data_IF_543921409882
#
_entry.id   IF_543921409882
#
_cell.length_a   1.000
_cell.length_b   1.000
_cell.length_c   1.000
_cell.angle_alpha   90.00
_cell.angle_beta   90.00
_cell.angle_gamma   90.00
#
_symmetry.space_group_name_H-M   'P 1'
#
loop_
_entity.id
_entity.type
_entity.pdbx_description
1 polymer ?
#
# COMPACT_ATOMS: atom_id res chain seq x y z
N UNK A 1 -61.71 -29.07 13.90
CA UNK A 1 -59.66 -29.41 13.07
C UNK A 1 -59.34 -27.67 12.95
N UNK A 2 -58.33 -27.17 13.50
CA UNK A 2 -57.87 -26.20 13.30
C UNK A 2 -56.45 -26.48 13.08
N UNK A 3 -56.13 -26.27 11.25
CA UNK A 3 -55.33 -25.94 10.39
C UNK A 3 -53.99 -25.32 11.22
N UNK A 4 -52.84 -25.51 12.25
CA UNK A 4 -51.68 -25.22 12.43
C UNK A 4 -51.01 -24.73 11.33
N UNK A 5 -51.07 -23.49 10.75
CA UNK A 5 -49.68 -23.49 9.78
C UNK A 5 -48.82 -22.83 10.45
N UNK A 6 -47.63 -23.97 10.16
CA UNK A 6 -46.39 -23.32 11.10
C UNK A 6 -45.56 -22.50 10.03
N UNK A 7 -44.60 -21.86 11.02
CA UNK A 7 -44.46 -20.33 10.25
C UNK A 7 -42.95 -21.10 8.96
N UNK A 8 -42.86 -20.86 8.11
CA UNK A 8 -42.19 -20.84 7.43
C UNK A 8 -40.89 -20.28 8.00
N UNK A 9 -39.29 -20.84 8.22
CA UNK A 9 -38.19 -20.03 9.11
C UNK A 9 -37.93 -18.62 8.10
N UNK A 10 -37.92 -17.69 8.38
CA UNK A 10 -38.06 -16.89 7.61
C UNK A 10 -36.38 -16.14 7.52
N UNK A 11 -35.45 -16.85 8.05
CA UNK A 11 -33.97 -16.45 8.76
C UNK A 11 -32.89 -17.60 7.75
N UNK A 12 -33.63 -18.27 6.69
CA UNK A 12 -32.33 -19.38 5.89
C UNK A 12 -32.44 -18.73 4.75
N UNK A 13 -33.37 -18.01 3.90
CA UNK A 13 -33.01 -17.29 2.41
C UNK A 13 -32.04 -16.25 2.16
N UNK A 14 -32.04 -15.71 3.17
CA UNK A 14 -30.91 -14.17 3.65
C UNK A 14 -29.62 -14.63 3.18
N UNK A 15 -29.65 -15.30 4.72
CA UNK A 15 -27.91 -16.68 4.68
C UNK A 15 -27.10 -16.61 4.03
N UNK A 16 -28.52 -17.42 3.28
CA UNK A 16 -28.35 -18.50 1.70
C UNK A 16 -27.43 -17.19 0.78
N UNK A 17 -28.24 -16.62 0.53
CA UNK A 17 -27.88 -15.08 -0.86
C UNK A 17 -26.87 -14.68 -0.58
N UNK A 18 -26.52 -14.73 0.93
CA UNK A 18 -25.36 -13.78 1.06
C UNK A 18 -23.74 -14.56 1.08
N UNK A 19 -24.29 -15.84 1.38
CA UNK A 19 -23.01 -16.62 1.09
C UNK A 19 -22.90 -17.09 -0.34
N UNK A 20 -23.87 -16.92 -1.04
CA UNK A 20 -24.26 -17.40 -2.53
C UNK A 20 -23.27 -15.85 -3.04
N UNK A 21 -23.75 -14.54 -2.74
CA UNK A 21 -23.15 -13.61 -3.00
C UNK A 21 -21.28 -13.83 -3.09
N UNK A 22 -20.49 -14.67 -1.55
CA UNK A 22 -19.70 -14.12 -1.57
C UNK A 22 -19.03 -15.22 -2.50
N UNK A 23 -19.41 -16.67 -2.20
CA UNK A 23 -19.22 -17.66 -3.21
C UNK A 23 -18.74 -17.02 -4.51
N UNK A 24 -19.78 -16.36 -4.98
CA UNK A 24 -19.90 -16.00 -6.60
C UNK A 24 -19.33 -14.34 -6.56
N UNK A 25 -18.55 -14.33 -5.74
CA UNK A 25 -17.75 -12.56 -5.95
C UNK A 25 -16.72 -12.89 -7.14
N UNK A 26 -16.89 -12.33 -8.09
CA UNK A 26 -16.47 -11.64 -9.30
C UNK A 26 -15.28 -11.08 -8.62
N UNK A 27 -13.93 -10.62 -10.00
CA UNK A 27 -12.44 -9.83 -10.22
C UNK A 27 -12.96 -8.44 -9.25
N UNK A 28 -14.19 -7.68 -9.50
CA UNK A 28 -14.81 -6.48 -8.94
C UNK A 28 -15.16 -6.46 -7.61
N UNK A 29 -15.50 -7.50 -7.12
CA UNK A 29 -16.16 -7.72 -6.00
C UNK A 29 -14.61 -7.61 -5.01
N UNK A 30 -13.70 -8.59 -5.00
CA UNK A 30 -12.43 -8.30 -4.74
C UNK A 30 -11.65 -7.14 -4.23
N UNK A 31 -11.39 -6.55 -5.38
CA UNK A 31 -11.24 -5.28 -5.70
C UNK A 31 -11.62 -3.96 -4.75
N UNK A 32 -12.85 -3.92 -4.57
CA UNK A 32 -13.82 -3.13 -3.33
C UNK A 32 -13.56 -3.42 -2.31
N UNK A 33 -13.27 -4.80 -2.20
CA UNK A 33 -13.18 -5.31 -0.48
C UNK A 33 -11.34 -5.57 0.09
N UNK A 34 -10.77 -5.54 -1.23
CA UNK A 34 -9.23 -5.11 -0.89
C UNK A 34 -8.70 -3.62 -0.98
N UNK A 35 -9.80 -2.79 -1.60
CA UNK A 35 -9.68 -1.25 -1.52
C UNK A 35 -10.37 -0.86 -0.45
N UNK A 36 -11.72 -1.23 0.37
CA UNK A 36 -12.09 -0.43 1.30
C UNK A 36 -11.12 -1.07 2.48
N UNK A 37 -10.25 -2.20 2.60
CA UNK A 37 -9.08 -2.68 3.37
C UNK A 37 -8.33 -1.50 3.63
N UNK A 38 -8.06 -1.06 2.07
CA UNK A 38 -6.54 -0.40 2.39
C UNK A 38 -7.01 0.62 3.03
N UNK A 39 -8.52 1.52 2.64
CA UNK A 39 -9.27 3.13 2.93
C UNK A 39 -9.02 2.59 4.65
N UNK A 40 -9.30 1.79 4.95
CA UNK A 40 -9.61 1.12 6.52
C UNK A 40 -7.78 1.41 7.31
N UNK A 41 -6.65 1.18 6.79
CA UNK A 41 -5.39 0.77 6.98
C UNK A 41 -5.09 2.31 6.94
N UNK A 42 -5.27 3.62 5.91
CA UNK A 42 -4.84 4.65 6.04
C UNK A 42 -5.94 6.03 6.58
N UNK A 43 -6.81 5.12 7.83
CA UNK A 43 -7.71 5.63 8.37
C UNK A 43 -6.70 5.70 9.66
N UNK A 44 -6.15 7.21 10.21
CA UNK A 44 -5.32 7.30 11.41
C UNK A 44 -6.31 8.04 12.18
N UNK A 45 -7.63 8.35 12.14
CA UNK A 45 -8.46 8.81 13.19
C UNK A 45 -9.43 8.11 13.77
N UNK A 46 -9.95 7.88 14.18
CA UNK A 46 -11.20 7.35 14.89
C UNK A 46 -12.25 7.32 14.08
N UNK A 47 -12.46 8.83 13.59
CA UNK A 47 -13.59 9.12 13.21
C UNK A 47 -13.69 8.38 11.96
N UNK A 48 -12.01 8.68 10.77
CA UNK A 48 -12.07 7.87 9.43
C UNK A 48 -12.07 6.23 9.45
N UNK A 49 -11.63 5.94 10.44
CA UNK A 49 -12.02 4.19 10.92
C UNK A 49 -13.48 3.67 11.27
N UNK A 50 -13.98 4.33 12.07
CA UNK A 50 -15.41 4.40 11.69
C UNK A 50 -15.99 3.89 10.46
N UNK A 51 -15.58 5.50 10.15
CA UNK A 51 -16.37 5.41 8.63
C UNK A 51 -15.92 4.38 7.53
N UNK A 52 -14.72 4.14 7.37
CA UNK A 52 -14.01 3.19 6.84
C UNK A 52 -14.35 1.21 6.85
N UNK A 53 -14.98 1.32 8.63
CA UNK A 53 -15.46 0.22 8.43
C UNK A 53 -16.89 -0.15 8.42
N UNK A 54 -17.80 0.74 8.44
CA UNK A 54 -18.73 1.15 8.25
C UNK A 54 -19.10 1.08 6.46
N UNK A 55 -18.49 1.24 5.66
CA UNK A 55 -18.55 1.06 4.32
C UNK A 55 -17.61 -0.25 4.13
N UNK A 56 -17.18 -0.48 4.47
CA UNK A 56 -16.92 -2.38 4.54
C UNK A 56 -17.57 -2.83 5.09
N UNK A 57 -18.18 -3.01 5.94
CA UNK A 57 -19.17 -4.06 6.32
C UNK A 57 -20.33 -3.56 5.07
N UNK A 58 -21.06 -2.44 5.23
CA UNK A 58 -21.70 -2.16 3.82
C UNK A 58 -21.95 -2.78 2.33
N UNK A 59 -20.09 -2.89 2.17
CA UNK A 59 -19.60 -3.40 1.13
C UNK A 59 -19.77 -4.91 0.97
N UNK A 60 -19.71 -5.53 2.36
CA UNK A 60 -19.66 -7.14 2.49
C UNK A 60 -21.24 -7.63 2.58
N UNK A 61 -22.15 -6.87 3.27
CA UNK A 61 -23.40 -6.98 3.56
C UNK A 61 -24.30 -6.58 2.19
N UNK A 62 -24.09 -5.48 1.22
CA UNK A 62 -25.01 -5.41 0.46
C UNK A 62 -23.84 -5.11 -1.11
N UNK A 63 -23.66 -6.02 -1.83
CA UNK A 63 -23.41 -5.95 -3.12
C UNK A 63 -23.82 -4.93 -3.93
N UNK A 64 -25.25 -4.46 -3.99
CA UNK A 64 -24.82 -2.63 -4.49
C UNK A 64 -24.34 -1.86 -3.92
N UNK A 65 -24.06 -1.99 -2.56
CA UNK A 65 -22.98 -1.02 -2.33
C UNK A 65 -21.54 -0.77 -2.56
N UNK A 66 -21.49 -2.53 -2.85
CA UNK A 66 -20.03 -2.08 -2.96
C UNK A 66 -19.65 -1.95 -4.56
N UNK A 67 -20.46 -1.64 -5.48
CA UNK A 67 -21.17 -1.66 -6.87
C UNK A 67 -21.23 -0.14 -7.29
N UNK A 68 -21.61 0.26 -6.58
CA UNK A 68 -22.45 1.77 -6.31
C UNK A 68 -21.33 2.87 -6.37
N UNK A 69 -21.29 3.81 -7.17
CA UNK A 69 -20.02 5.19 -7.09
C UNK A 69 -19.99 5.44 -5.99
N UNK A 70 -21.52 5.62 -5.54
CA UNK A 70 -21.38 6.54 -4.22
C UNK A 70 -20.46 6.46 -3.23
N UNK A 71 -20.60 5.32 -2.86
CA UNK A 71 -19.39 4.70 -1.91
C UNK A 71 -18.13 5.39 -2.28
N UNK A 72 -17.61 5.50 -3.07
CA UNK A 72 -16.46 5.63 -3.74
C UNK A 72 -15.85 7.54 -3.42
N UNK A 73 -17.56 7.82 -4.26
CA UNK A 73 -17.30 9.46 -3.78
C UNK A 73 -17.40 9.94 -2.78
N UNK A 74 -17.96 9.30 -1.44
CA UNK A 74 -18.34 9.29 -0.28
C UNK A 74 -17.31 9.10 0.65
N UNK A 75 -16.21 8.26 -0.02
CA UNK A 75 -14.85 8.22 1.02
C UNK A 75 -13.74 9.14 0.05
N UNK A 76 -13.84 9.62 -1.44
CA UNK A 76 -13.20 11.02 -1.79
C UNK A 76 -13.66 12.21 -0.90
N UNK A 77 -14.80 12.40 -0.92
CA UNK A 77 -15.14 13.45 -0.30
C UNK A 77 -14.76 13.48 1.11
N UNK A 78 -14.69 12.58 2.12
CA UNK A 78 -14.54 12.60 3.07
C UNK A 78 -12.93 12.33 3.54
N UNK A 79 -12.25 11.72 2.67
CA UNK A 79 -10.67 12.24 3.12
C UNK A 79 -10.28 12.93 2.66
N UNK A 80 -10.64 13.76 1.45
CA UNK A 80 -10.15 14.56 0.49
C UNK A 80 -9.67 16.29 1.87
N UNK A 81 -10.77 16.89 1.98
CA UNK A 81 -10.52 17.66 3.36
C UNK A 81 -8.95 17.46 3.85
N UNK A 82 -8.74 16.40 4.42
CA UNK A 82 -8.11 16.32 5.50
C UNK A 82 -6.43 16.04 4.82
N UNK A 83 -6.78 16.29 3.48
CA UNK A 83 -5.23 15.89 2.64
C UNK A 83 -4.89 17.16 2.00
N UNK A 84 -5.63 18.39 1.99
CA UNK A 84 -5.59 19.55 1.57
C UNK A 84 -5.48 20.43 3.05
N UNK A 85 -6.31 20.20 4.01
CA UNK A 85 -5.61 21.25 5.15
C UNK A 85 -4.51 20.92 5.98
N UNK A 86 -4.44 19.09 6.09
CA UNK A 86 -3.14 18.63 6.82
C UNK A 86 -2.08 18.09 5.98
N UNK A 87 -1.57 18.31 4.49
CA UNK A 87 -0.95 18.02 3.36
C UNK A 87 0.31 17.67 4.11
N UNK A 88 0.77 18.59 4.83
CA UNK A 88 1.87 18.11 5.67
C UNK A 88 2.26 16.90 6.38
N UNK A 89 0.98 16.28 6.69
CA UNK A 89 1.30 15.26 7.51
C UNK A 89 1.07 13.89 7.31
N UNK A 90 0.28 14.56 5.99
CA UNK A 90 -0.25 13.25 4.80
C UNK A 90 0.88 12.34 3.95
N UNK A 91 0.82 10.76 4.34
CA UNK A 91 1.96 10.12 3.05
C UNK A 91 1.48 9.77 2.20
N UNK A 92 2.13 9.68 0.91
CA UNK A 92 2.20 9.65 -0.43
C UNK A 92 1.04 8.55 -0.58
N UNK A 93 0.66 7.60 0.07
CA UNK A 93 0.03 6.15 -0.24
C UNK A 93 -1.79 7.04 0.37
N UNK A 94 -1.85 7.86 0.91
CA UNK A 94 -3.06 8.42 1.29
C UNK A 94 -3.52 8.80 -0.22
N UNK A 95 -2.53 10.24 -0.63
CA UNK A 95 -2.98 10.90 -1.59
C UNK A 95 -3.31 9.70 -2.60
N UNK A 96 -2.41 8.59 -3.07
CA UNK A 96 -2.52 7.70 -4.42
C UNK A 96 -3.91 6.83 -3.44
N UNK A 97 -4.21 6.77 -2.59
CA UNK A 97 -5.97 5.45 -2.58
C UNK A 97 -6.76 6.56 -2.50
N UNK A 98 -6.69 7.90 -2.50
CA UNK A 98 -7.80 8.58 -3.10
C UNK A 98 -8.17 8.79 -4.36
N UNK A 99 -6.85 9.43 -4.95
CA UNK A 99 -6.78 8.62 -6.55
C UNK A 99 -7.47 7.67 -6.99
N UNK A 100 -7.19 6.76 -6.23
CA UNK A 100 -7.71 5.19 -7.07
C UNK A 100 -9.09 4.92 -6.50
N UNK A 101 -9.81 5.86 -5.67
CA UNK A 101 -10.98 5.47 -5.21
C UNK A 101 -12.18 6.55 -6.12
N UNK A 102 -11.16 7.38 -6.62
CA UNK A 102 -11.56 8.39 -7.78
C UNK A 102 -11.99 7.46 -8.64
N UNK A 103 -10.66 7.09 -9.46
CA UNK A 103 -10.61 6.01 -10.48
C UNK A 103 -11.78 4.51 -10.53
N UNK A 104 -12.16 4.53 -9.41
CA UNK A 104 -13.41 3.53 -9.08
C UNK A 104 -14.36 3.69 -8.98
N UNK A 105 -14.86 4.94 -8.63
CA UNK A 105 -15.72 6.19 -8.99
C UNK A 105 -15.98 6.38 -10.41
N UNK A 106 -15.67 6.46 -11.21
CA UNK A 106 -15.54 7.30 -12.65
C UNK A 106 -15.66 6.16 -13.03
N UNK A 107 -15.20 4.94 -13.02
CA UNK A 107 -15.02 3.32 -13.66
C UNK A 107 -16.36 3.05 -13.72
N UNK A 108 -17.08 2.93 -12.33
CA UNK A 108 -18.61 2.49 -12.38
C UNK A 108 -19.83 3.28 -12.93
N UNK A 109 -19.29 4.09 -13.58
CA UNK A 109 -20.40 4.76 -14.66
C UNK A 109 -20.19 4.48 -16.05
N UNK A 110 -19.05 3.91 -16.42
CA UNK A 110 -18.91 3.36 -17.55
C UNK A 110 -19.28 1.84 -18.27
N UNK A 111 -19.73 1.83 -19.20
CA UNK A 111 -20.30 0.18 -19.78
C UNK A 111 -18.58 -0.69 -19.18
N UNK A 112 -17.85 -0.49 -19.77
CA UNK A 112 -16.19 -0.70 -19.82
C UNK A 112 -15.60 -0.93 -18.50
N UNK A 113 -16.25 -1.26 -17.33
CA UNK A 113 -16.28 -1.00 -15.80
C UNK A 113 -14.19 -1.33 -15.36
N UNK A 114 -14.68 -2.79 -15.55
CA UNK A 114 -13.12 -3.91 -15.67
C UNK A 114 -11.77 -3.22 -16.42
N UNK A 115 -12.06 -2.95 -17.59
CA UNK A 115 -10.64 -1.98 -18.26
C UNK A 115 -10.63 -1.02 -18.16
N UNK A 116 -11.38 0.05 -17.48
CA UNK A 116 -11.34 1.62 -17.00
C UNK A 116 -10.47 1.36 -16.03
N UNK A 117 -11.48 0.50 -14.78
CA UNK A 117 -10.34 0.14 -13.59
C UNK A 117 -8.97 -0.17 -14.14
N UNK A 118 -8.49 -1.23 -15.01
CA UNK A 118 -7.11 -2.14 -15.09
C UNK A 118 -6.37 -0.80 -15.57
N UNK A 119 -7.03 -0.05 -16.82
CA UNK A 119 -6.21 1.33 -16.93
C UNK A 119 -5.66 2.38 -16.74
N UNK A 120 -6.63 2.63 -15.49
CA UNK A 120 -6.30 3.12 -14.01
C UNK A 120 -5.16 2.75 -12.94
N UNK A 121 -5.37 1.52 -13.00
CA UNK A 121 -4.43 1.52 -11.75
C UNK A 121 -3.27 1.21 -12.40
N UNK A 122 -2.83 0.82 -13.87
CA UNK A 122 -1.59 0.61 -14.79
C UNK A 122 -1.29 2.04 -14.66
N UNK A 123 -2.01 3.50 -14.99
CA UNK A 123 -1.46 4.95 -14.55
C UNK A 123 -1.21 5.32 -13.10
N UNK A 124 -1.78 4.85 -12.36
CA UNK A 124 -1.74 5.33 -10.81
C UNK A 124 -0.51 4.37 -10.20
N UNK A 125 -0.22 3.20 -11.04
CA UNK A 125 1.30 2.41 -10.72
C UNK A 125 2.66 3.03 -11.06
N UNK A 126 2.07 3.43 -12.44
CA UNK A 126 3.38 4.17 -13.61
C UNK A 126 3.55 5.24 -12.70
N UNK A 127 2.96 6.08 -13.03
CA UNK A 127 3.03 7.39 -11.78
C UNK A 127 3.73 7.62 -11.02
N UNK A 128 3.32 7.16 -10.35
CA UNK A 128 3.57 7.01 -8.78
C UNK A 128 4.78 6.60 -8.51
N UNK A 129 5.40 5.56 -9.35
CA UNK A 129 6.81 5.15 -9.42
C UNK A 129 7.87 6.10 -10.31
N UNK A 130 7.49 6.45 -11.65
CA UNK A 130 7.86 7.44 -12.68
C UNK A 130 8.30 9.07 -10.94
N UNK A 131 7.24 9.80 -10.28
CA UNK A 131 7.58 10.66 -9.63
C UNK A 131 8.74 9.85 -8.61
N UNK A 132 8.28 8.89 -7.70
CA UNK A 132 8.79 8.28 -6.96
C UNK A 132 11.18 8.17 -7.52
N UNK A 133 10.68 7.56 -8.58
CA UNK A 133 12.10 7.38 -9.05
C UNK A 133 12.81 8.84 -9.62
N UNK A 134 12.17 9.74 -10.33
CA UNK A 134 12.77 11.15 -10.45
C UNK A 134 12.95 11.91 -9.18
N UNK A 135 12.52 11.83 -7.98
CA UNK A 135 12.51 12.80 -6.97
C UNK A 135 14.03 12.11 -6.40
N UNK A 136 13.83 10.90 -6.30
CA UNK A 136 15.17 9.84 -6.15
C UNK A 136 16.59 10.47 -6.68
N UNK A 137 16.30 10.42 -8.10
CA UNK A 137 17.38 10.88 -8.96
C UNK A 137 17.92 12.21 -8.62
N UNK A 138 16.99 13.20 -8.64
CA UNK A 138 16.87 15.05 -8.66
C UNK A 138 17.41 15.06 -6.82
N UNK A 139 17.99 13.99 -5.78
CA UNK A 139 17.96 14.24 -4.88
C UNK A 139 19.43 13.52 -4.22
N UNK A 140 20.61 14.44 -4.16
CA UNK A 140 21.94 13.82 -4.16
C UNK A 140 21.96 12.99 -2.87
N UNK A 141 21.37 13.64 -1.76
CA UNK A 141 21.34 12.55 -0.79
C UNK A 141 20.73 11.35 -0.54
N UNK A 142 20.15 11.15 -1.92
CA UNK A 142 19.48 9.87 -1.83
C UNK A 142 20.05 8.86 -2.94
N UNK A 143 21.08 9.48 -4.19
CA UNK A 143 21.55 8.48 -4.80
C UNK A 143 23.27 8.26 -4.66
N UNK A 144 23.64 8.96 -3.72
CA UNK A 144 24.51 9.06 -2.77
C UNK A 144 24.96 8.19 -2.02
N UNK A 145 23.44 7.65 -1.38
CA UNK A 145 23.46 6.69 -0.22
C UNK A 145 23.31 7.78 1.40
N UNK A 146 23.43 8.94 1.00
CA UNK A 146 23.63 9.71 3.19
C UNK A 146 22.31 9.30 3.02
N UNK A 147 21.14 9.45 2.76
CA UNK A 147 19.74 9.46 3.21
C UNK A 147 19.53 8.22 3.83
N UNK A 148 19.96 6.64 3.35
CA UNK A 148 19.90 5.59 3.33
C UNK A 148 20.49 5.11 4.49
N UNK A 149 22.14 6.17 4.80
CA UNK A 149 22.84 5.34 5.84
C UNK A 149 21.90 6.56 7.08
N UNK A 150 21.30 7.34 6.99
CA UNK A 150 20.93 8.10 7.89
C UNK A 150 19.76 7.11 8.36
N UNK A 151 18.80 6.66 7.76
CA UNK A 151 17.55 5.71 7.85
C UNK A 151 17.56 4.30 8.21
N UNK A 152 19.31 3.62 7.73
CA UNK A 152 19.79 2.46 8.55
C UNK A 152 20.08 2.87 10.01
N UNK A 153 20.57 4.30 10.12
CA UNK A 153 20.84 4.41 11.66
C UNK A 153 19.71 4.70 12.56
N UNK A 154 18.91 5.19 12.34
CA UNK A 154 17.66 6.40 12.98
C UNK A 154 16.37 5.66 12.67
N UNK A 155 16.21 4.83 11.55
CA UNK A 155 15.13 4.43 11.51
C UNK A 155 14.49 3.05 12.42
N UNK A 156 13.76 2.69 13.09
CA UNK A 156 13.99 1.82 13.91
C UNK A 156 13.68 0.37 12.98
N UNK A 157 12.77 1.05 12.00
CA UNK A 157 11.96 -0.44 11.24
C UNK A 157 12.85 -1.03 10.08
N UNK A 158 14.35 -0.04 9.92
CA UNK A 158 15.52 -1.11 9.37
C UNK A 158 16.49 -1.60 10.88
N UNK A 159 16.60 -0.97 11.60
CA UNK A 159 17.38 -2.06 12.83
C UNK A 159 17.41 -3.17 13.15
N UNK A 160 16.47 -3.56 13.01
CA UNK A 160 15.95 -4.94 13.73
C UNK A 160 15.68 -6.22 12.82
N UNK A 161 15.49 -5.40 11.13
CA UNK A 161 15.65 -6.53 9.96
C UNK A 161 16.79 -6.14 9.23
N UNK A 162 17.82 -5.32 8.86
CA UNK A 162 18.87 -5.53 8.52
C UNK A 162 19.98 -4.33 8.81
N UNK A 163 19.69 -3.64 9.86
CA UNK A 163 21.50 -2.79 10.49
C UNK A 163 21.97 -3.70 11.49
N UNK A 164 21.13 -4.28 12.60
CA UNK A 164 21.87 -5.57 13.56
C UNK A 164 22.36 -6.57 13.00
N UNK A 165 21.54 -6.88 12.04
CA UNK A 165 21.94 -8.47 11.62
C UNK A 165 22.93 -8.56 10.47
N UNK A 166 22.95 -7.60 9.66
CA UNK A 166 23.57 -7.40 8.39
C UNK A 166 24.76 -6.47 8.85
N UNK A 167 24.83 -5.41 9.38
CA UNK A 167 26.07 -4.15 9.62
C UNK A 167 26.56 -4.38 10.82
N UNK A 168 26.22 -5.56 12.19
CA UNK A 168 26.71 -5.44 13.06
C UNK A 168 27.00 -4.55 14.24
N UNK A 169 26.00 -3.68 13.76
CA UNK A 169 26.01 -2.16 14.98
C UNK A 169 25.29 -3.09 16.38
N UNK A 170 26.28 -2.47 17.07
CA UNK A 170 26.00 -2.81 18.50
C UNK A 170 24.99 -1.76 19.15
N UNK A 171 24.22 -2.34 20.05
CA UNK A 171 23.04 -1.42 20.82
C UNK A 171 23.80 -0.29 21.33
N UNK A 172 25.13 -0.21 21.81
CA UNK A 172 25.67 0.99 22.55
C UNK A 172 26.07 1.75 21.48
N UNK A 173 26.37 1.68 20.30
CA UNK A 173 26.56 2.49 18.78
C UNK A 173 25.39 3.38 18.84
N UNK A 174 24.42 2.37 18.67
CA UNK A 174 22.91 3.12 18.23
C UNK A 174 22.40 3.62 19.92
N UNK A 175 22.58 3.67 21.01
CA UNK A 175 22.36 4.33 22.04
C UNK A 175 22.92 5.94 21.95
N UNK A 176 24.62 5.51 21.81
CA UNK A 176 25.63 6.56 21.53
C UNK A 176 24.99 7.65 20.35
N UNK A 177 24.49 6.96 18.89
CA UNK A 177 24.54 7.83 17.65
C UNK A 177 23.15 8.87 18.15
N UNK A 178 22.12 7.81 18.49
CA UNK A 178 20.89 8.50 19.45
C UNK A 178 21.05 9.98 20.16
N UNK A 179 21.76 9.33 21.09
CA UNK A 179 22.33 10.58 22.50
C UNK A 179 22.73 11.54 21.11
N UNK A 180 23.61 11.51 20.68
CA UNK A 180 24.62 12.33 19.88
C UNK A 180 23.31 13.27 18.87
N UNK A 181 22.50 12.71 18.15
CA UNK A 181 21.30 13.41 17.90
C UNK A 181 20.66 14.18 18.63
N UNK A 182 20.28 13.95 19.21
CA UNK A 182 19.55 14.53 20.57
C UNK A 182 20.11 16.03 20.83
N UNK A 183 21.00 15.56 21.37
CA UNK A 183 22.00 16.89 21.62
C UNK A 183 22.04 17.52 20.56
N UNK A 184 21.96 17.52 19.54
CA UNK A 184 22.27 17.99 18.10
C UNK A 184 20.61 19.35 17.61
N UNK A 185 19.67 18.27 17.93
CA UNK A 185 18.29 18.52 17.67
C UNK A 185 17.55 18.93 18.90
N UNK A 186 18.03 18.89 20.28
CA UNK A 186 17.25 20.08 20.83
C UNK A 186 17.09 21.21 21.29
N UNK A 187 16.32 21.87 21.89
CA UNK A 187 16.09 23.51 21.96
C UNK A 187 17.40 24.13 22.55
N UNK A 188 17.75 24.91 21.96
CA UNK A 188 19.10 25.54 22.80
C UNK A 188 19.96 25.06 22.17
N UNK A 189 20.23 23.91 21.51
CA UNK A 189 21.64 23.02 21.18
C UNK A 189 22.63 24.46 20.38
N UNK A 190 23.74 24.53 20.53
CA UNK A 190 25.08 25.38 20.09
C UNK A 190 25.79 24.17 19.03
N UNK A 191 25.44 23.16 18.56
CA UNK A 191 25.75 22.24 17.87
C UNK A 191 25.70 22.27 16.48
N UNK A 192 25.96 22.84 15.77
CA UNK A 192 26.13 22.39 14.43
C UNK A 192 25.96 20.97 13.72
N UNK A 193 26.78 20.10 13.90
CA UNK A 193 27.56 18.71 13.52
C UNK A 193 27.91 17.88 14.58
N UNK A 194 27.45 16.69 14.35
CA UNK A 194 27.43 15.27 15.34
C UNK A 194 28.42 14.26 14.24
N UNK A 195 29.15 13.67 14.96
CA UNK A 195 29.80 12.84 14.27
C UNK A 195 28.88 11.75 15.15
N UNK A 196 28.76 10.51 14.15
CA UNK A 196 28.00 9.05 13.87
C UNK A 196 28.99 8.43 14.06
N UNK A 197 28.78 7.10 15.04
CA UNK A 197 29.32 5.92 14.70
C UNK A 197 29.25 4.76 13.98
N UNK A 198 29.47 4.28 13.06
CA UNK A 198 28.87 3.10 12.47
C UNK A 198 30.18 2.39 11.30
N UNK A 199 29.98 1.48 11.18
CA UNK A 199 30.53 0.40 10.56
C UNK A 199 30.72 0.52 9.01
N UNK A 200 31.70 0.33 8.24
CA UNK A 200 31.67 0.68 6.99
C UNK A 200 30.84 -0.12 6.13
N UNK A 201 30.26 -1.17 6.34
CA UNK A 201 28.80 -2.11 6.15
C UNK A 201 27.94 -1.37 6.08
N UNK A 202 27.58 -0.31 6.71
CA UNK A 202 26.46 0.10 6.90
C UNK A 202 26.28 1.40 5.26
N UNK A 203 27.24 1.70 5.15
CA UNK A 203 27.68 2.79 4.01
C UNK A 203 27.41 2.19 2.74
N UNK A 204 27.64 0.51 2.84
CA UNK A 204 27.89 -0.18 1.54
C UNK A 204 26.19 -0.62 1.14
N UNK A 205 25.89 -0.73 2.25
CA UNK A 205 24.34 -1.41 2.48
C UNK A 205 23.64 0.00 2.15
N UNK A 206 23.75 0.66 2.15
CA UNK A 206 23.20 2.43 2.23
C UNK A 206 23.27 2.64 0.62
N UNK A 207 24.25 2.51 0.18
CA UNK A 207 24.26 2.81 -1.57
C UNK A 207 23.73 1.16 -1.81
N UNK A 208 23.75 0.21 -1.56
CA UNK A 208 23.17 -0.78 -2.16
C UNK A 208 21.61 -0.56 -2.34
N UNK A 209 21.09 -0.08 -1.07
CA UNK A 209 19.57 -0.21 -0.88
C UNK A 209 18.99 1.37 -1.86
N UNK A 210 20.32 1.91 -1.76
CA UNK A 210 19.27 3.22 -2.78
C UNK A 210 19.69 3.07 -4.33
N UNK A 211 20.32 2.37 -4.32
CA UNK A 211 20.82 1.79 -5.92
C UNK A 211 19.38 0.70 -6.65
N UNK A 212 19.37 -0.32 -5.71
CA UNK A 212 17.93 -0.78 -5.95
C UNK A 212 17.00 -0.66 -5.50
N UNK A 213 16.71 0.97 -4.95
CA UNK A 213 15.48 0.96 -4.61
C UNK A 213 14.79 1.66 -6.20
N UNK A 214 16.10 3.04 -6.54
CA UNK A 214 16.18 3.63 -8.14
C UNK A 214 16.05 2.74 -9.14
N UNK A 215 16.10 1.20 -9.39
CA UNK A 215 16.25 0.78 -9.96
C UNK A 215 15.30 -0.16 -10.25
N UNK A 216 14.26 -0.60 -8.86
CA UNK A 216 13.37 -1.39 -8.99
C UNK A 216 12.15 -0.30 -9.01
N UNK A 217 12.14 0.96 -9.07
CA UNK A 217 11.17 1.65 -9.07
C UNK A 217 11.10 2.02 -10.78
N UNK A 218 12.09 2.48 -10.93
CA UNK A 218 12.50 2.95 -12.10
C UNK A 218 11.86 1.81 -13.27
N UNK A 219 12.51 0.67 -13.31
CA UNK A 219 11.64 -0.71 -13.71
C UNK A 219 10.33 -0.58 -13.62
N UNK A 220 9.76 -0.35 -12.63
CA UNK A 220 8.19 -0.43 -12.52
C UNK A 220 7.07 0.90 -13.36
N UNK A 221 8.12 2.04 -13.19
CA UNK A 221 7.50 3.21 -14.18
C UNK A 221 7.76 3.13 -15.41
N UNK A 222 8.68 2.20 -15.79
CA UNK A 222 8.81 1.60 -17.26
C UNK A 222 7.69 0.69 -17.83
N UNK A 223 7.46 -0.18 -17.06
CA UNK A 223 7.06 -1.62 -17.75
C UNK A 223 5.62 -1.28 -17.11
N UNK A 224 4.88 -0.10 -16.22
CA UNK A 224 3.49 0.18 -16.32
C UNK A 224 3.36 1.40 -17.09
N UNK A 225 3.93 2.27 -17.57
CA UNK A 225 3.61 3.40 -18.61
C UNK A 225 3.86 3.20 -19.79
N UNK A 226 4.73 2.06 -20.42
CA UNK A 226 4.66 1.48 -21.51
C UNK A 226 3.13 0.95 -21.98
N UNK A 227 3.21 1.17 -23.01
CA UNK A 227 1.97 0.38 -24.13
C UNK A 227 1.96 -1.27 -23.47
N UNK A 228 0.58 -1.49 -23.45
CA UNK A 228 0.47 -3.03 -23.14
C UNK A 228 1.40 -4.09 -24.30
N UNK A 229 0.90 -3.41 -25.68
CA UNK A 229 1.66 -4.37 -26.86
C UNK A 229 2.80 -4.54 -26.88
N UNK A 230 4.04 -3.38 -25.98
CA UNK A 230 5.34 -3.51 -26.10
C UNK A 230 6.18 -4.34 -24.76
N UNK A 231 4.80 -4.77 -23.56
CA UNK A 231 5.79 -5.10 -22.39
C UNK A 231 4.48 -6.08 -22.14
N UNK A 232 4.84 -7.43 -21.89
CA UNK A 232 4.08 -8.81 -21.97
C UNK A 232 3.78 -8.62 -20.35
N UNK A 233 2.40 -8.85 -19.79
CA UNK A 233 2.02 -8.67 -18.35
C UNK A 233 2.62 -9.40 -17.60
N UNK A 234 3.24 -10.74 -17.69
CA UNK A 234 3.93 -11.09 -16.71
C UNK A 234 5.29 -10.08 -15.94
N UNK A 235 5.95 -9.55 -16.98
CA UNK A 235 7.21 -8.49 -16.65
C UNK A 235 6.69 -7.63 -15.68
N UNK A 236 4.99 -6.90 -15.81
CA UNK A 236 4.42 -6.28 -14.78
C UNK A 236 4.25 -7.14 -13.39
N UNK A 237 3.59 -7.87 -13.78
CA UNK A 237 3.16 -8.81 -12.09
C UNK A 237 4.15 -8.93 -11.50
N UNK A 238 5.06 -9.54 -12.21
CA UNK A 238 6.60 -10.19 -11.74
C UNK A 238 7.22 -9.04 -10.96
N UNK A 239 7.48 -8.06 -11.49
CA UNK A 239 8.04 -6.90 -11.30
C UNK A 239 7.78 -6.11 -9.75
N UNK A 240 6.39 -5.54 -9.84
CA UNK A 240 5.62 -5.45 -8.75
C UNK A 240 5.28 -6.09 -7.64
N UNK A 241 5.29 -7.66 -7.91
CA UNK A 241 5.18 -8.48 -6.90
C UNK A 241 6.77 -8.59 -6.12
N UNK A 242 8.03 -8.31 -6.86
CA UNK A 242 9.04 -8.48 -6.36
C UNK A 242 9.61 -7.41 -5.55
N UNK A 243 9.30 -5.90 -6.13
CA UNK A 243 8.91 -4.58 -5.51
C UNK A 243 8.89 -4.65 -4.16
N UNK A 244 7.47 -5.35 -4.08
CA UNK A 244 6.79 -5.40 -2.62
C UNK A 244 7.36 -6.19 -1.71
N UNK A 245 7.48 -7.11 -2.04
CA UNK A 245 8.46 -8.60 -1.12
C UNK A 245 9.67 -7.79 -0.79
N UNK A 246 10.73 -7.31 -1.87
CA UNK A 246 11.87 -6.52 -1.33
C UNK A 246 11.60 -5.14 -1.03
N UNK A 247 10.60 -4.52 -1.13
CA UNK A 247 10.74 -3.19 -0.11
C UNK A 247 9.79 -3.42 0.99
N UNK A 248 8.48 -3.99 1.17
CA UNK A 248 7.71 -3.69 2.14
C UNK A 248 7.53 -5.03 3.59
N UNK A 249 8.44 -5.75 2.90
CA UNK A 249 8.93 -7.00 4.20
C UNK A 249 9.89 -6.06 4.93
N UNK A 250 10.81 -5.69 4.13
CA UNK A 250 11.88 -4.64 4.90
C UNK A 250 11.58 -3.91 5.84
N UNK A 251 10.74 -2.73 4.70
CA UNK A 251 10.25 -1.56 5.37
C UNK A 251 8.74 -1.52 5.34
N UNK A 252 7.66 -2.13 6.46
CA UNK A 252 6.55 -2.06 6.55
C UNK A 252 5.95 -0.58 6.48
N UNK A 253 5.43 -0.69 5.11
CA UNK A 253 4.33 0.61 4.92
C UNK A 253 3.33 -0.24 4.29
N UNK A 254 2.29 -0.50 4.96
CA UNK A 254 1.34 -1.75 4.96
C UNK A 254 0.24 -1.46 4.00
N UNK A 255 0.11 0.40 3.59
CA UNK A 255 -0.72 1.01 3.10
C UNK A 255 -0.49 0.78 1.47
N UNK A 256 0.47 1.17 1.09
CA UNK A 256 1.00 1.51 -0.19
C UNK A 256 1.63 0.25 -0.45
N UNK A 257 1.71 -1.47 0.07
CA UNK A 257 1.89 -2.68 -0.09
C UNK A 257 0.24 -3.24 -0.74
N UNK A 258 -0.62 -2.99 0.67
CA UNK A 258 -2.03 -3.70 -0.39
C UNK A 258 -2.31 -2.77 -1.10
N UNK A 259 -2.31 -1.75 -1.30
CA UNK A 259 -2.88 -0.92 -2.06
C UNK A 259 -2.28 -1.10 -3.89
N UNK A 260 -1.13 -1.36 -3.75
CA UNK A 260 -0.38 -2.00 -4.86
C UNK A 260 -0.80 -3.27 -5.23
N UNK A 261 -0.73 -3.81 -4.35
CA UNK A 261 -1.51 -5.57 -4.63
C UNK A 261 -2.52 -5.75 -5.23
N UNK A 262 -3.32 -4.33 -4.72
CA UNK A 262 -4.91 -4.13 -5.57
C UNK A 262 -5.32 -4.01 -6.66
N UNK A 263 -4.21 -2.33 -6.97
CA UNK A 263 -4.00 -2.53 -8.57
C UNK A 263 -3.37 -3.57 -9.24
N UNK A 264 -2.76 -4.57 -8.83
CA UNK A 264 -1.93 -5.67 -9.50
C UNK A 264 -3.19 -6.21 -9.84
N UNK A 265 -3.95 -6.41 -8.69
CA UNK A 265 -5.25 -7.94 -8.70
C UNK A 265 -5.65 -7.32 -10.19
N UNK A 266 -6.31 -5.70 -10.00
CA UNK A 266 -7.13 -5.07 -10.89
C UNK A 266 -6.99 -5.44 -12.16
N UNK A 267 -5.42 -5.25 -12.95
CA UNK A 267 -4.97 -5.45 -13.96
C UNK A 267 -4.62 -6.83 -14.50
N UNK A 268 -5.06 -7.90 -14.34
CA UNK A 268 -5.49 -9.32 -14.10
C UNK A 268 -6.43 -9.95 -15.19
N UNK A 269 -6.10 -10.47 -16.39
CA UNK A 269 -7.03 -11.41 -17.09
C UNK A 269 -8.04 -12.66 -16.51
N UNK A 270 -8.69 -12.47 -17.37
CA UNK A 270 -9.32 -14.33 -16.97
C UNK A 270 -8.57 -15.67 -16.59
N UNK A 271 -7.61 -15.22 -17.70
CA UNK A 271 -6.09 -16.62 -17.90
C UNK A 271 -5.07 -16.15 -16.74
N UNK A 272 -5.31 -15.22 -16.33
CA UNK A 272 -4.00 -15.18 -15.61
C UNK A 272 -4.17 -14.95 -14.15
N UNK A 273 -4.66 -16.77 -13.66
CA UNK A 273 -5.16 -17.07 -12.31
C UNK A 273 -4.07 -17.15 -11.13
N UNK A 274 -3.00 -17.65 -11.30
CA UNK A 274 -1.36 -17.66 -10.77
C UNK A 274 -1.39 -16.10 -10.65
N UNK A 275 -0.75 -14.97 -10.84
CA UNK A 275 -0.78 -13.95 -10.87
C UNK A 275 -2.03 -13.38 -9.41
N UNK A 276 -3.60 -13.41 -9.91
CA UNK A 276 -4.52 -13.04 -9.01
C UNK A 276 -4.27 -13.94 -7.63
N UNK A 277 -3.97 -15.46 -7.25
CA UNK A 277 -3.32 -15.71 -6.17
C UNK A 277 -2.23 -15.41 -6.04
N UNK A 278 -1.42 -14.99 -6.47
CA UNK A 278 -0.06 -14.32 -6.35
C UNK A 278 -0.15 -12.78 -5.42
N UNK A 279 -1.15 -11.62 -5.93
CA UNK A 279 -1.39 -10.58 -5.30
C UNK A 279 -1.99 -10.62 -4.05
N UNK A 280 -2.63 -11.81 -4.10
CA UNK A 280 -3.70 -12.29 -2.98
C UNK A 280 -2.42 -12.80 -1.46
N UNK A 281 -1.87 -13.76 -2.19
CA UNK A 281 -0.61 -14.67 -0.95
C UNK A 281 -0.13 -13.26 -1.15
N UNK A 282 0.59 -12.53 -1.52
CA UNK A 282 1.68 -11.42 -1.40
C UNK A 282 0.72 -10.39 -0.28
N UNK A 283 -0.89 -9.57 -0.68
CA UNK A 283 -1.08 -8.73 0.25
C UNK A 283 -1.43 -9.61 1.81
N UNK A 284 -1.65 -11.04 1.46
CA UNK A 284 -1.69 -11.67 3.62
C UNK A 284 -0.53 -11.44 4.06
N UNK A 285 0.94 -11.87 3.16
CA UNK A 285 1.99 -11.92 3.75
C UNK A 285 2.61 -10.46 4.09
N UNK A 286 2.16 -9.58 3.44
CA UNK A 286 2.25 -8.07 3.74
C UNK A 286 1.68 -8.40 5.41
N UNK A 287 0.47 -8.61 5.34
CA UNK A 287 -0.55 -8.21 6.71
C UNK A 287 -0.25 -9.36 7.83
N UNK A 288 0.93 -10.33 7.33
CA UNK A 288 1.51 -11.00 8.63
C UNK A 288 2.51 -10.72 9.22
N UNK A 289 3.21 -10.17 8.69
CA UNK A 289 4.53 -9.28 8.86
C UNK A 289 4.60 -8.24 9.32
N UNK A 290 3.31 -7.53 9.29
CA UNK A 290 2.86 -6.35 10.10
C UNK A 290 2.29 -6.65 11.52
N UNK A 291 1.64 -7.14 11.58
CA UNK A 291 0.74 -8.19 12.89
C UNK A 291 1.57 -8.61 13.78
N UNK A 292 3.06 -9.27 13.32
CA UNK A 292 4.40 -9.92 13.91
C UNK A 292 4.61 -8.89 13.81
N UNK A 293 5.37 -7.19 14.19
CA UNK A 293 5.97 -6.06 14.53
C UNK A 293 5.22 -5.50 15.02
N UNK A 294 3.82 -5.30 14.97
CA UNK A 294 2.85 -4.23 15.98
C UNK A 294 2.69 -4.88 17.42
#
# INVERSE_FOLDING_TARGET
MTRTTSPTPVGSGRINAWVNSIRNADGYDWIAWMTLFVVLLVAHTVFYQVFAVACLIAATIWRAARRSPWIWLTVVAIFTPRLVLDWYDNEDHVYLTIYWCAALALASWGPDTRQVIAWNARLLVGLAFLFATAWKLASPAFYDGSLCTYKLLYDYRFRTVMTEPLCGLSSPDVDANQTAMISLTQTGSRLDEVSLEYPDRVIWLAKFLAGWTILIEGTLAVVFLLPPTWVRSWYRHTTLIVFSLTTYLVVPVLGFGLLFMTMGYAQTSENEVGFRRAYLATSWLLLLRFGLIA
#
